data_IF_434149879219
#
_entry.id   IF_434149879219
#
_cell.length_a   1.000
_cell.length_b   1.000
_cell.length_c   1.000
_cell.angle_alpha   90.00
_cell.angle_beta   90.00
_cell.angle_gamma   90.00
#
_symmetry.space_group_name_H-M   'P 1'
#
loop_
_entity.id
_entity.type
_entity.pdbx_description
1 polymer ?
#
# COMPACT_ATOMS: atom_id res chain seq x y z
N UNK A 1 -56.58 -8.62 -45.44
CA UNK A 1 -57.69 -7.42 -45.55
C UNK A 1 -57.30 -6.58 -44.72
N UNK A 2 -57.52 -5.04 -45.27
CA UNK A 2 -56.96 -3.70 -44.88
C UNK A 2 -58.17 -3.04 -43.77
N UNK A 3 -57.81 -1.99 -43.44
CA UNK A 3 -59.12 -0.45 -42.93
C UNK A 3 -57.67 -0.18 -42.57
N UNK A 4 -57.13 0.70 -42.50
CA UNK A 4 -56.66 1.85 -42.42
C UNK A 4 -57.55 3.19 -42.01
N UNK A 5 -57.35 4.14 -41.09
CA UNK A 5 -58.62 5.05 -40.94
C UNK A 5 -57.48 6.16 -40.44
N UNK A 6 -57.29 7.25 -41.38
CA UNK A 6 -56.42 8.55 -41.41
C UNK A 6 -56.64 9.32 -39.98
N UNK A 7 -55.80 10.23 -39.55
CA UNK A 7 -55.32 10.96 -39.84
C UNK A 7 -56.34 12.40 -39.40
N UNK A 8 -55.75 13.37 -38.05
CA UNK A 8 -56.24 14.52 -38.13
C UNK A 8 -54.93 15.69 -37.56
N UNK A 9 -54.62 16.75 -38.91
CA UNK A 9 -53.55 17.83 -38.21
C UNK A 9 -54.20 18.82 -37.78
N UNK A 10 -53.66 19.59 -36.89
CA UNK A 10 -54.05 20.61 -36.22
C UNK A 10 -52.57 21.48 -36.43
N UNK A 11 -52.07 22.58 -37.28
CA UNK A 11 -51.28 23.30 -37.56
C UNK A 11 -51.33 24.58 -36.48
N UNK A 12 -50.67 24.61 -36.09
CA UNK A 12 -50.24 26.14 -34.84
C UNK A 12 -49.03 26.92 -35.35
N UNK A 13 -48.72 27.38 -36.58
CA UNK A 13 -47.21 28.55 -36.54
C UNK A 13 -47.47 29.43 -35.71
N UNK A 14 -46.27 29.96 -35.12
CA UNK A 14 -46.14 30.94 -34.65
C UNK A 14 -44.58 31.51 -35.13
N UNK A 15 -44.57 32.08 -36.26
CA UNK A 15 -43.03 32.67 -36.57
C UNK A 15 -43.41 33.96 -35.61
N UNK A 16 -42.29 34.47 -34.60
CA UNK A 16 -41.49 35.97 -34.51
C UNK A 16 -40.18 36.25 -34.99
N UNK A 17 -40.05 36.72 -35.50
CA UNK A 17 -38.60 37.51 -36.14
C UNK A 17 -37.81 37.88 -35.26
N UNK A 18 -36.41 37.13 -35.81
CA UNK A 18 -35.01 37.06 -34.50
C UNK A 18 -34.10 38.70 -34.57
N UNK A 19 -33.07 38.44 -34.36
CA UNK A 19 -31.97 38.99 -34.44
C UNK A 19 -31.35 40.54 -33.84
N UNK A 20 -30.91 40.76 -32.59
CA UNK A 20 -29.72 40.46 -32.57
C UNK A 20 -28.57 40.15 -31.30
N UNK A 21 -27.81 39.49 -31.10
CA UNK A 21 -26.69 39.52 -29.84
C UNK A 21 -25.99 40.23 -29.22
N UNK A 22 -25.86 40.53 -28.42
CA UNK A 22 -24.27 40.16 -28.02
C UNK A 22 -23.94 39.57 -26.23
N UNK A 23 -23.36 38.58 -25.99
CA UNK A 23 -22.51 38.46 -25.19
C UNK A 23 -22.67 38.02 -23.46
N UNK A 24 -22.33 37.52 -22.74
CA UNK A 24 -21.08 36.23 -22.58
C UNK A 24 -21.66 35.44 -21.67
N UNK A 25 -20.68 33.72 -21.56
CA UNK A 25 -20.78 32.99 -20.84
C UNK A 25 -21.77 32.40 -19.80
N UNK A 26 -21.99 31.06 -19.40
CA UNK A 26 -21.73 30.23 -19.83
C UNK A 26 -20.55 29.80 -19.15
N UNK A 27 -21.01 29.27 -17.56
CA UNK A 27 -20.88 27.88 -17.15
C UNK A 27 -21.16 27.14 -16.19
N UNK A 28 -22.19 26.35 -16.84
CA UNK A 28 -22.68 25.36 -15.67
C UNK A 28 -21.74 24.35 -14.80
N UNK A 29 -21.36 24.75 -13.77
CA UNK A 29 -20.08 23.59 -13.03
C UNK A 29 -21.09 24.03 -11.36
N UNK A 30 -22.00 23.02 -11.24
CA UNK A 30 -22.27 22.08 -10.31
C UNK A 30 -20.97 21.03 -9.87
N UNK A 31 -19.97 22.11 -9.34
CA UNK A 31 -18.75 21.34 -8.66
C UNK A 31 -19.68 20.38 -7.47
N UNK A 32 -20.15 19.26 -8.29
CA UNK A 32 -20.63 17.99 -6.65
C UNK A 32 -19.41 17.95 -5.87
N UNK A 33 -19.55 18.02 -4.48
CA UNK A 33 -18.82 17.79 -3.52
C UNK A 33 -18.11 16.79 -3.09
N UNK A 34 -16.72 17.20 -3.25
CA UNK A 34 -15.52 16.56 -2.66
C UNK A 34 -16.01 15.65 -1.27
N UNK A 35 -16.21 14.47 -1.13
CA UNK A 35 -16.57 13.93 0.15
C UNK A 35 -15.31 12.46 -0.30
N UNK A 36 -14.38 13.11 -0.26
CA UNK A 36 -13.60 11.81 -0.25
C UNK A 36 -11.75 12.11 -0.23
N UNK A 37 -11.06 12.25 1.08
CA UNK A 37 -9.84 11.05 1.08
C UNK A 37 -8.65 12.18 0.44
N UNK A 38 -8.53 13.07 -0.04
CA UNK A 38 -7.91 13.35 -1.08
C UNK A 38 -5.76 12.55 -0.59
N UNK A 39 -5.74 13.15 -1.69
CA UNK A 39 -4.13 12.14 -1.31
C UNK A 39 -3.19 12.38 -0.27
N UNK A 40 -3.41 13.31 -0.03
CA UNK A 40 -3.03 14.26 1.73
C UNK A 40 -3.38 13.65 3.03
N UNK A 41 -4.94 13.41 2.80
CA UNK A 41 -5.56 12.46 3.58
C UNK A 41 -4.67 11.29 4.25
N UNK A 42 -4.76 10.56 2.72
CA UNK A 42 -4.52 9.11 3.03
C UNK A 42 -2.94 9.02 3.07
N UNK A 43 -1.87 10.28 3.31
CA UNK A 43 -0.51 10.41 3.21
C UNK A 43 -0.52 11.06 4.30
N UNK A 44 -1.31 11.54 5.67
CA UNK A 44 -1.58 12.08 6.40
C UNK A 44 -1.73 10.49 7.65
N UNK A 45 -2.08 9.51 7.45
CA UNK A 45 -2.18 8.06 7.96
C UNK A 45 -1.22 7.84 8.03
N UNK A 46 -0.21 7.59 7.10
CA UNK A 46 1.35 7.18 7.14
C UNK A 46 2.14 7.81 8.37
N UNK A 47 2.73 6.70 8.68
CA UNK A 47 3.61 7.36 10.25
C UNK A 47 5.10 6.13 9.31
N UNK A 48 6.00 7.06 8.85
CA UNK A 48 7.52 6.13 8.35
C UNK A 48 8.41 5.88 9.70
N UNK A 49 7.96 6.15 11.29
CA UNK A 49 8.91 5.81 12.14
C UNK A 49 9.33 4.27 12.00
N UNK A 50 9.84 3.62 12.00
CA UNK A 50 10.46 2.61 12.12
C UNK A 50 10.23 1.42 13.71
N UNK A 51 9.93 0.51 13.75
CA UNK A 51 9.97 -0.76 14.78
C UNK A 51 10.37 -2.18 14.60
N UNK A 52 10.95 -2.38 15.03
CA UNK A 52 11.57 -3.81 14.77
C UNK A 52 10.89 -4.75 15.74
N UNK A 53 10.47 -5.74 15.02
CA UNK A 53 9.55 -6.39 15.32
C UNK A 53 10.08 -8.11 15.17
N UNK A 54 10.23 -9.19 16.18
CA UNK A 54 10.23 -10.05 15.34
C UNK A 54 9.05 -11.04 15.14
N UNK A 55 9.59 -11.39 13.86
CA UNK A 55 9.22 -12.39 12.91
C UNK A 55 8.77 -13.78 13.28
N UNK A 56 7.60 -14.46 12.79
CA UNK A 56 7.34 -15.80 12.96
C UNK A 56 6.75 -16.81 11.80
N UNK A 57 7.17 -17.48 11.23
CA UNK A 57 6.93 -18.80 10.25
C UNK A 57 6.73 -20.28 10.59
N UNK A 58 5.41 -20.81 10.81
CA UNK A 58 6.04 -22.35 10.51
C UNK A 58 6.19 -22.79 12.35
N UNK A 59 5.75 -22.13 13.48
CA UNK A 59 5.88 -22.20 14.78
C UNK A 59 7.12 -21.89 15.08
N UNK A 60 7.94 -21.38 14.59
CA UNK A 60 9.07 -20.71 14.79
C UNK A 60 9.28 -19.59 14.34
N UNK A 61 10.09 -18.86 15.16
CA UNK A 61 11.14 -17.21 15.13
C UNK A 61 12.11 -17.14 14.12
N UNK A 62 11.45 -16.33 12.94
CA UNK A 62 12.48 -16.40 11.51
C UNK A 62 13.49 -15.40 11.47
N UNK A 63 13.54 -14.25 12.51
CA UNK A 63 13.89 -13.39 12.86
C UNK A 63 13.33 -12.24 13.27
N UNK A 64 13.68 -10.71 12.51
CA UNK A 64 13.30 -9.55 12.56
C UNK A 64 12.78 -9.20 11.50
N UNK A 65 11.68 -8.45 11.34
CA UNK A 65 10.99 -7.35 10.48
C UNK A 65 10.68 -5.79 10.84
N UNK A 66 11.43 -5.23 9.89
CA UNK A 66 10.83 -3.70 10.20
C UNK A 66 9.69 -3.06 10.09
N UNK A 67 8.43 -2.45 10.63
CA UNK A 67 7.13 -1.99 10.39
C UNK A 67 7.23 -0.47 10.83
N UNK A 68 6.03 -0.24 9.73
CA UNK A 68 5.89 1.18 10.01
C UNK A 68 3.92 1.60 10.19
N UNK A 69 3.57 2.73 10.24
CA UNK A 69 1.95 2.22 10.36
C UNK A 69 1.64 2.96 9.37
N UNK A 70 0.43 2.15 8.73
CA UNK A 70 -0.45 3.07 8.09
C UNK A 70 -2.20 2.78 8.45
N UNK A 71 -2.73 3.69 8.56
CA UNK A 71 -4.03 3.77 9.07
C UNK A 71 -4.22 3.38 10.92
N UNK A 72 -2.76 3.56 11.35
CA UNK A 72 -2.55 3.53 12.73
C UNK A 72 -1.96 1.88 12.78
N UNK A 73 -2.09 1.19 12.01
CA UNK A 73 -1.45 -0.25 11.92
C UNK A 73 -0.53 -0.62 11.78
N UNK A 74 -0.01 -1.97 12.34
CA UNK A 74 1.73 -2.04 11.95
C UNK A 74 1.48 -3.02 10.62
N UNK A 75 2.59 -2.27 9.87
CA UNK A 75 2.38 -3.33 8.72
C UNK A 75 4.00 -3.16 8.14
N UNK A 76 4.57 -4.16 8.00
CA UNK A 76 5.69 -4.19 7.03
C UNK A 76 6.23 -3.58 6.00
N UNK A 77 6.78 -2.32 5.94
CA UNK A 77 7.37 -1.82 4.59
C UNK A 77 7.04 -2.19 3.47
N UNK A 78 6.88 -3.34 2.65
CA UNK A 78 6.96 -3.83 1.69
C UNK A 78 5.52 -3.91 1.44
N UNK A 79 4.81 -4.58 2.49
CA UNK A 79 2.80 -4.53 2.43
C UNK A 79 2.70 -3.03 2.15
N UNK A 80 2.79 -2.40 3.56
CA UNK A 80 2.33 -0.91 3.71
C UNK A 80 2.12 -0.10 2.26
N UNK A 81 3.83 -0.73 1.88
CA UNK A 81 4.07 0.40 0.15
C UNK A 81 2.72 -0.01 -0.57
N UNK A 82 2.65 -1.64 -0.83
CA UNK A 82 1.65 -2.40 -1.48
C UNK A 82 0.11 -2.13 -1.12
N UNK A 83 -0.16 -1.75 -0.15
CA UNK A 83 -1.40 -1.32 0.07
C UNK A 83 -1.61 -0.08 -0.17
N UNK A 84 -0.68 0.71 0.36
CA UNK A 84 -0.74 2.16 -0.08
C UNK A 84 -1.23 2.65 -1.72
N UNK A 85 -0.59 1.66 -2.73
CA UNK A 85 -0.39 1.63 -3.80
C UNK A 85 -2.28 1.22 -4.31
N UNK A 86 -2.57 -0.23 -3.81
CA UNK A 86 -3.95 -0.51 -3.83
C UNK A 86 -5.12 0.59 -3.37
N UNK A 87 -4.95 0.92 -1.79
CA UNK A 87 -5.64 2.37 -1.73
C UNK A 87 -6.11 3.28 -2.70
N UNK A 88 -4.88 3.83 -3.46
CA UNK A 88 -4.96 5.01 -3.59
C UNK A 88 -5.87 4.77 -5.51
N UNK A 89 -5.45 2.98 -5.88
CA UNK A 89 -6.68 2.84 -6.98
C UNK A 89 -7.88 2.62 -6.39
N UNK A 90 -8.10 2.01 -5.51
CA UNK A 90 -9.41 1.79 -4.80
C UNK A 90 -10.27 3.01 -4.88
N UNK A 91 -9.87 3.96 -4.34
CA UNK A 91 -10.33 5.65 -4.10
C UNK A 91 -10.59 6.40 -5.48
N UNK A 92 -9.50 5.90 -6.28
CA UNK A 92 -10.33 6.69 -7.34
C UNK A 92 -11.05 5.70 -8.68
N UNK A 93 -11.43 4.34 -7.97
CA UNK A 93 -12.47 3.61 -8.19
C UNK A 93 -13.68 4.06 -7.81
N UNK A 94 -13.76 5.17 -6.41
CA UNK A 94 -14.61 5.21 -5.63
C UNK A 94 -15.45 3.71 -4.39
N UNK A 95 -14.24 3.53 -4.07
CA UNK A 95 -14.19 2.61 -3.29
C UNK A 95 -12.86 3.00 -1.90
N UNK A 96 -13.30 2.99 -1.09
CA UNK A 96 -12.35 3.32 0.01
C UNK A 96 -12.36 2.06 0.88
N UNK A 97 -10.81 2.22 1.53
CA UNK A 97 -10.63 0.92 1.92
C UNK A 97 -9.62 1.38 3.11
N UNK A 98 -9.40 -0.21 3.90
CA UNK A 98 -8.76 0.64 5.40
C UNK A 98 -8.20 -0.66 5.40
N UNK A 99 -7.13 -0.37 6.94
CA UNK A 99 -6.05 -1.84 7.40
C UNK A 99 -7.30 -1.64 8.90
N UNK A 100 -7.98 -2.71 9.31
CA UNK A 100 -8.56 -3.75 10.64
C UNK A 100 -7.45 -3.87 11.50
N UNK A 101 -6.98 -4.90 10.72
CA UNK A 101 -5.51 -5.64 11.23
C UNK A 101 -4.14 -5.79 10.40
N UNK A 102 -3.34 -5.55 10.68
CA UNK A 102 -1.75 -5.77 10.10
C UNK A 102 -1.19 -6.30 10.94
N UNK A 103 0.32 -6.39 11.10
CA UNK A 103 1.65 -7.08 12.09
C UNK A 103 0.83 -7.47 13.38
N UNK A 104 1.15 -8.75 13.82
CA UNK A 104 0.66 -9.16 14.79
C UNK A 104 1.94 -9.61 15.51
N UNK A 105 2.11 -9.34 16.61
CA UNK A 105 3.58 -10.05 17.32
C UNK A 105 2.48 -10.81 17.98
N UNK A 106 3.66 -12.16 18.78
CA UNK A 106 3.44 -13.54 19.36
C UNK A 106 2.35 -13.13 20.49
N UNK A 107 2.34 -11.97 21.48
CA UNK A 107 1.30 -12.20 21.97
C UNK A 107 -0.07 -11.71 21.71
N UNK A 108 -0.36 -10.95 20.66
CA UNK A 108 -1.05 -10.28 20.02
C UNK A 108 -2.27 -11.83 19.64
N UNK A 109 -1.33 -12.73 18.83
CA UNK A 109 -1.65 -13.45 18.18
C UNK A 109 -1.84 -14.85 19.35
N UNK A 110 -1.63 -15.24 19.96
CA UNK A 110 -2.10 -15.37 21.80
C UNK A 110 -3.86 -14.96 21.45
N UNK A 111 -3.53 -13.26 22.03
CA UNK A 111 -5.03 -13.32 22.30
C UNK A 111 -5.81 -13.55 21.86
N UNK A 112 -5.85 -13.52 19.91
CA UNK A 112 -6.43 -13.89 19.21
C UNK A 112 -7.10 -15.41 18.96
N UNK A 113 -5.87 -16.04 19.21
CA UNK A 113 -6.13 -17.38 18.98
C UNK A 113 -6.65 -17.85 20.52
N UNK A 114 -6.72 -17.32 21.38
CA UNK A 114 -7.75 -17.65 23.10
C UNK A 114 -8.99 -16.92 22.55
N UNK A 115 -9.40 -15.94 21.34
CA UNK A 115 -10.70 -15.36 21.41
C UNK A 115 -11.21 -16.78 20.26
N UNK A 116 -10.89 -17.18 19.36
CA UNK A 116 -11.11 -17.97 18.69
C UNK A 116 -11.39 -19.33 19.32
N UNK A 117 -10.81 -20.03 20.11
CA UNK A 117 -10.94 -20.95 21.09
C UNK A 117 -12.15 -20.75 22.18
N UNK A 118 -12.30 -19.55 22.86
CA UNK A 118 -13.45 -19.70 23.91
C UNK A 118 -14.64 -19.33 22.57
N UNK A 119 -14.44 -18.07 22.44
CA UNK A 119 -15.53 -17.65 21.20
C UNK A 119 -15.95 -16.12 22.03
N UNK A 120 -15.06 -16.07 22.89
CA UNK A 120 -15.40 -14.87 24.10
C UNK A 120 -15.07 -13.51 23.75
N UNK A 121 -14.48 -13.33 22.33
CA UNK A 121 -13.83 -12.16 21.92
C UNK A 121 -14.08 -12.07 20.38
N UNK A 122 -13.43 -10.98 20.02
CA UNK A 122 -13.61 -10.85 18.10
C UNK A 122 -14.27 -11.56 17.50
N UNK A 123 -15.58 -11.38 17.80
CA UNK A 123 -16.80 -12.53 17.39
C UNK A 123 -16.18 -14.11 17.45
N UNK A 124 -15.29 -14.46 17.88
CA UNK A 124 -15.07 -16.16 17.87
C UNK A 124 -14.54 -16.29 16.31
N UNK A 125 -13.81 -14.99 15.51
CA UNK A 125 -13.35 -15.48 14.38
C UNK A 125 -11.89 -16.50 14.26
N UNK A 126 -11.90 -17.15 13.57
CA UNK A 126 -10.84 -18.29 13.16
C UNK A 126 -9.38 -17.55 13.19
N UNK A 127 -8.03 -18.02 14.21
CA UNK A 127 -7.17 -17.53 14.36
C UNK A 127 -6.48 -18.44 14.72
N UNK A 128 -5.07 -18.86 13.53
CA UNK A 128 -4.15 -19.38 13.34
C UNK A 128 -3.10 -19.37 15.07
N UNK A 129 -2.55 -20.37 15.31
CA UNK A 129 -2.02 -20.63 16.62
C UNK A 129 -0.50 -20.04 16.29
N UNK A 130 -0.24 -19.48 17.35
CA UNK A 130 0.63 -18.17 17.85
C UNK A 130 1.85 -19.37 17.37
N UNK A 131 2.46 -18.09 16.20
CA UNK A 131 3.69 -19.05 15.51
C UNK A 131 3.22 -19.28 13.87
N UNK A 132 2.36 -19.30 13.72
CA UNK A 132 1.52 -19.94 12.64
C UNK A 132 1.06 -18.78 11.36
N UNK A 133 0.52 -18.03 12.16
CA UNK A 133 -0.42 -16.44 11.20
C UNK A 133 0.83 -15.74 10.28
N UNK A 134 0.28 -15.93 9.35
CA UNK A 134 0.58 -14.53 8.42
C UNK A 134 0.79 -13.22 8.42
N UNK A 135 -0.14 -12.78 9.71
CA UNK A 135 0.23 -11.74 10.18
C UNK A 135 1.34 -11.69 10.97
N UNK A 136 1.94 -12.45 11.88
CA UNK A 136 3.09 -12.79 12.45
C UNK A 136 4.28 -12.51 11.40
N UNK A 137 4.04 -12.78 10.09
CA UNK A 137 5.45 -12.88 9.24
C UNK A 137 5.14 -11.32 8.43
N UNK A 138 4.09 -10.55 8.88
CA UNK A 138 3.69 -9.37 8.57
C UNK A 138 3.57 -9.31 6.64
N UNK A 139 2.98 -10.37 6.12
CA UNK A 139 2.47 -10.61 4.95
C UNK A 139 1.03 -10.55 4.92
N UNK A 140 0.03 -10.79 5.59
CA UNK A 140 -1.28 -10.65 5.81
C UNK A 140 -1.67 -9.11 6.68
N UNK A 141 -2.81 -8.86 5.77
CA UNK A 141 -3.67 -7.38 6.16
C UNK A 141 -5.13 -8.20 6.33
N UNK A 142 -5.76 -7.26 7.43
CA UNK A 142 -7.20 -7.93 7.26
C UNK A 142 -7.86 -6.50 6.81
N UNK A 143 -8.75 -6.36 5.42
CA UNK A 143 -9.27 -5.15 4.99
C UNK A 143 -10.41 -5.04 4.63
N UNK A 144 -10.74 -3.46 5.01
CA UNK A 144 -12.06 -3.09 5.26
C UNK A 144 -12.54 -3.19 3.77
N UNK A 145 -14.17 -3.35 3.64
CA UNK A 145 -14.76 -3.00 2.45
C UNK A 145 -14.42 -4.50 1.49
N UNK A 146 -14.01 -5.30 1.83
CA UNK A 146 -13.42 -6.48 1.34
C UNK A 146 -14.59 -7.45 0.04
N UNK A 147 -15.68 -7.28 0.50
CA UNK A 147 -17.15 -8.00 -0.30
C UNK A 147 -17.39 -7.37 -1.64
N UNK A 148 -16.77 -5.75 -1.75
CA UNK A 148 -16.70 -5.13 -2.62
C UNK A 148 -16.42 -5.81 -4.35
N UNK A 149 -17.17 -6.09 -4.91
CA UNK A 149 -16.57 -6.53 -6.88
C UNK A 149 -15.36 -6.21 -7.25
N UNK A 150 -15.02 -4.79 -6.83
CA UNK A 150 -13.82 -3.86 -7.12
C UNK A 150 -12.68 -4.88 -6.41
N UNK A 151 -12.52 -4.82 -5.34
CA UNK A 151 -11.50 -5.21 -4.64
C UNK A 151 -11.23 -7.10 -5.26
N UNK A 152 -12.61 -7.22 -4.77
CA UNK A 152 -12.23 -9.14 -5.27
C UNK A 152 -11.62 -9.40 -6.78
N UNK A 153 -11.68 -8.22 -7.92
CA UNK A 153 -10.71 -7.97 -9.08
C UNK A 153 -9.96 -7.42 -8.97
N UNK A 154 -9.37 -6.61 -8.15
CA UNK A 154 -7.72 -5.96 -8.57
C UNK A 154 -7.01 -6.17 -7.56
N UNK A 155 -7.23 -6.91 -6.23
CA UNK A 155 -6.04 -6.87 -5.27
C UNK A 155 -4.77 -7.42 -5.89
N UNK A 156 -5.31 -8.69 -6.62
CA UNK A 156 -3.65 -9.71 -7.85
C UNK A 156 -2.71 -8.42 -8.33
N UNK A 157 -3.56 -7.56 -8.84
CA UNK A 157 -3.13 -6.15 -9.20
C UNK A 157 -2.01 -5.72 -8.85
N UNK A 158 -1.90 -5.62 -7.18
CA UNK A 158 -1.63 -5.11 -6.19
C UNK A 158 -0.56 -5.63 -5.37
N UNK A 159 -0.38 -7.51 -5.85
CA UNK A 159 0.48 -8.20 -5.18
C UNK A 159 -0.42 -9.07 -4.50
N UNK A 160 -1.20 -8.85 -3.82
CA UNK A 160 -2.42 -9.54 -2.95
C UNK A 160 -3.84 -10.51 -3.24
N UNK A 161 -3.36 -11.58 -2.60
CA UNK A 161 -4.29 -12.53 -2.49
C UNK A 161 -4.92 -13.28 -1.49
N UNK A 162 -6.11 -13.50 -1.67
CA UNK A 162 -6.64 -13.97 -0.79
C UNK A 162 -6.80 -15.98 -0.29
N UNK A 163 -6.07 -15.99 -0.01
CA UNK A 163 -5.17 -17.15 0.67
C UNK A 163 -6.06 -17.98 1.96
N UNK A 164 -7.33 -17.54 2.50
CA UNK A 164 -7.77 -18.24 3.10
C UNK A 164 -9.42 -18.01 3.24
N UNK A 165 -9.83 -19.10 2.83
CA UNK A 165 -11.31 -19.60 2.56
C UNK A 165 -12.49 -19.25 3.44
N UNK A 166 -13.62 -18.88 3.50
CA UNK A 166 -14.46 -18.00 4.69
C UNK A 166 -14.28 -16.19 5.11
N UNK A 167 -13.06 -16.03 5.02
CA UNK A 167 -12.29 -14.63 5.70
C UNK A 167 -12.15 -14.01 4.26
N UNK A 168 -13.34 -12.98 4.14
CA UNK A 168 -13.09 -12.06 2.74
C UNK A 168 -12.64 -10.78 3.11
N UNK A 169 -12.48 -10.86 4.07
CA UNK A 169 -11.44 -9.74 4.96
C UNK A 169 -9.90 -9.84 4.78
N UNK A 170 -9.19 -11.40 4.90
CA UNK A 170 -7.61 -11.65 4.74
C UNK A 170 -7.14 -11.38 3.25
N UNK A 171 -5.96 -10.85 3.63
CA UNK A 171 -5.53 -10.70 2.19
C UNK A 171 -3.28 -11.07 2.36
N UNK A 172 -2.98 -11.24 1.75
CA UNK A 172 -1.52 -11.69 1.95
C UNK A 172 -0.63 -11.43 0.27
N UNK A 173 0.17 -10.45 1.07
CA UNK A 173 1.23 -10.03 -0.08
C UNK A 173 2.29 -10.57 -0.63
N UNK A 174 2.50 -10.58 -1.88
CA UNK A 174 3.89 -11.99 -2.45
C UNK A 174 4.41 -10.90 -3.10
N UNK A 175 4.80 -9.84 -3.39
CA UNK A 175 5.60 -9.00 -4.05
C UNK A 175 6.76 -8.62 -3.02
N UNK A 176 7.34 -8.02 -3.90
CA UNK A 176 8.66 -7.28 -3.48
C UNK A 176 8.49 -5.77 -3.20
N UNK A 177 9.30 -5.20 -2.54
CA UNK A 177 8.68 -3.81 -1.76
C UNK A 177 8.89 -2.92 -3.17
N UNK A 178 7.04 -2.29 -3.15
CA UNK A 178 6.77 -1.77 -4.59
C UNK A 178 7.32 -0.19 -4.57
N UNK A 179 7.88 -0.06 -3.18
CA UNK A 179 8.17 1.24 -2.76
C UNK A 179 7.11 2.25 -2.56
N UNK A 180 7.56 3.33 -1.99
CA UNK A 180 6.19 4.07 -1.29
C UNK A 180 7.00 5.49 -0.86
N UNK A 181 5.88 5.94 0.40
CA UNK A 181 6.20 7.83 1.45
C UNK A 181 7.21 7.15 2.05
N UNK A 182 7.41 5.92 2.95
CA UNK A 182 8.67 5.19 3.53
C UNK A 182 10.01 4.54 2.86
N UNK A 183 10.28 4.84 1.30
CA UNK A 183 11.34 4.77 0.84
C UNK A 183 11.95 5.44 1.11
N UNK A 184 12.30 6.44 1.89
CA UNK A 184 13.33 7.14 2.35
C UNK A 184 13.62 6.25 3.34
N UNK A 185 15.26 5.65 3.85
CA UNK A 185 15.43 5.17 4.57
C UNK A 185 14.78 5.13 6.38
N UNK A 186 14.38 3.73 7.21
CA UNK A 186 14.46 4.04 8.55
C UNK A 186 15.19 5.71 9.23
N UNK A 187 14.46 6.19 9.52
CA UNK A 187 15.15 7.16 10.58
C UNK A 187 15.78 6.05 11.45
N UNK A 188 16.92 5.98 11.86
CA UNK A 188 17.06 5.41 12.96
C UNK A 188 16.43 6.20 13.97
N UNK A 189 15.95 6.57 15.23
CA UNK A 189 15.58 6.94 16.64
C UNK A 189 17.18 8.00 16.34
N UNK A 190 16.83 9.72 16.67
CA UNK A 190 17.88 10.48 16.64
C UNK A 190 19.41 10.06 17.87
N UNK A 191 19.52 9.19 17.94
CA UNK A 191 20.60 8.77 18.72
C UNK A 191 21.62 8.14 17.94
N UNK A 192 21.50 7.81 16.80
CA UNK A 192 22.78 6.96 15.96
C UNK A 192 22.86 7.64 14.60
N UNK A 193 23.00 8.89 14.77
CA UNK A 193 23.65 10.08 13.67
C UNK A 193 25.09 9.83 13.85
N UNK A 194 25.82 8.85 13.60
CA UNK A 194 27.41 8.56 13.72
C UNK A 194 27.95 7.67 13.38
N UNK A 195 27.13 6.53 11.90
CA UNK A 195 27.85 5.57 11.58
C UNK A 195 28.19 6.05 9.42
N UNK A 196 29.10 6.45 9.91
CA UNK A 196 29.66 7.17 8.62
C UNK A 196 28.97 6.50 7.26
N UNK A 197 28.53 7.81 6.64
CA UNK A 197 27.94 7.92 5.02
C UNK A 197 28.88 7.37 4.44
N UNK A 198 28.82 7.68 3.17
CA UNK A 198 29.78 7.12 2.11
C UNK A 198 29.82 8.18 0.86
N UNK A 199 30.77 8.75 0.53
CA UNK A 199 30.40 9.44 -0.67
C UNK A 199 30.83 8.55 -2.08
N UNK A 200 30.05 8.62 -2.76
CA UNK A 200 29.79 7.50 -4.23
C UNK A 200 30.37 8.51 -5.38
N UNK A 201 31.32 7.95 -5.91
CA UNK A 201 31.93 8.75 -6.60
C UNK A 201 31.03 7.79 -8.23
N UNK A 202 30.16 7.31 -8.20
CA UNK A 202 29.43 6.24 -9.43
C UNK A 202 27.76 7.43 -9.49
N UNK A 203 27.64 7.80 -7.41
CA UNK A 203 26.11 8.18 -7.78
C UNK A 203 26.25 9.81 -7.79
N UNK A 204 27.44 9.77 -7.28
CA UNK A 204 27.74 11.64 -7.24
C UNK A 204 26.79 12.60 -5.76
N UNK A 205 26.95 11.36 -5.18
CA UNK A 205 26.42 11.99 -4.09
C UNK A 205 27.16 10.56 -2.87
N UNK A 206 26.07 11.27 -1.65
CA UNK A 206 26.83 10.23 -0.50
C UNK A 206 25.48 9.39 -0.07
N UNK A 207 25.76 8.55 0.41
CA UNK A 207 24.88 7.30 0.53
C UNK A 207 24.83 6.33 2.08
N UNK A 208 23.89 6.22 2.16
CA UNK A 208 23.96 5.40 3.87
C UNK A 208 24.96 4.06 3.41
N UNK A 209 25.28 3.50 5.23
CA UNK A 209 26.09 2.76 5.50
C UNK A 209 25.44 1.52 4.75
N UNK A 210 25.46 0.46 4.07
CA UNK A 210 25.49 -0.76 3.30
C UNK A 210 25.02 -0.57 2.23
N UNK A 211 24.58 0.37 1.43
CA UNK A 211 25.05 1.25 0.18
C UNK A 211 25.84 -0.29 -0.69
N UNK A 212 25.12 -0.49 -1.51
CA UNK A 212 26.09 -1.19 -2.48
C UNK A 212 26.14 -0.62 -3.69
N UNK A 213 26.99 -0.46 -4.56
CA UNK A 213 26.99 -0.15 -5.94
C UNK A 213 28.23 -0.45 -6.51
N UNK A 214 27.71 -0.95 -7.74
CA UNK A 214 29.02 -1.35 -9.00
C UNK A 214 29.76 -0.08 -9.51
N UNK A 215 30.99 -0.08 -9.09
CA UNK A 215 32.16 0.78 -9.55
C UNK A 215 32.22 0.88 -10.94
N UNK A 216 32.29 2.54 -11.23
CA UNK A 216 32.25 2.63 -12.87
C UNK A 216 33.85 2.62 -13.12
N UNK A 217 34.82 2.54 -12.60
CA UNK A 217 36.00 2.28 -12.48
C UNK A 217 36.69 1.16 -13.17
N UNK A 218 36.27 0.05 -12.32
CA UNK A 218 36.36 -1.43 -12.60
C UNK A 218 35.49 -2.49 -12.26
N UNK A 219 34.39 -1.98 -12.59
CA UNK A 219 32.99 -2.87 -12.63
C UNK A 219 32.59 -4.14 -11.30
N UNK A 220 33.34 -3.94 -10.43
CA UNK A 220 33.62 -4.05 -9.00
C UNK A 220 31.97 -3.87 -8.59
N UNK A 221 31.69 -4.92 -7.30
CA UNK A 221 30.40 -4.29 -6.27
C UNK A 221 31.09 -3.81 -5.20
N UNK A 222 30.73 -2.64 -4.35
CA UNK A 222 31.39 -2.29 -3.14
C UNK A 222 30.65 -1.86 -2.51
N UNK A 223 30.39 -2.07 -1.21
CA UNK A 223 29.40 -1.53 -0.06
C UNK A 223 29.60 -0.58 0.89
N UNK A 224 29.45 0.03 1.00
CA UNK A 224 29.65 1.27 2.05
C UNK A 224 29.78 0.53 3.57
N UNK A 225 30.59 0.68 4.27
CA UNK A 225 30.80 0.06 5.86
C UNK A 225 31.81 1.48 6.38
N UNK A 226 31.23 1.84 7.57
CA UNK A 226 31.95 3.16 8.17
C UNK A 226 32.51 4.01 7.60
N UNK A 227 31.68 4.62 6.43
CA UNK A 227 32.10 5.25 5.59
C UNK A 227 33.51 5.15 4.54
N UNK A 228 33.83 3.91 4.57
CA UNK A 228 34.63 3.61 3.41
C UNK A 228 33.99 2.53 2.25
N UNK A 229 34.55 2.39 1.52
CA UNK A 229 33.98 1.38 0.45
C UNK A 229 34.88 -0.19 0.51
N UNK A 230 34.33 -1.41 0.67
CA UNK A 230 34.16 -2.40 0.68
C UNK A 230 34.24 -3.49 -0.17
N UNK A 231 34.42 -4.29 -0.84
CA UNK A 231 34.50 -4.93 -1.95
C UNK A 231 33.78 -6.34 -1.55
N UNK A 232 32.33 -6.16 -2.68
CA UNK A 232 31.62 -7.43 -1.92
C UNK A 232 31.07 -7.65 -3.22
N UNK A 233 29.77 -8.59 -3.53
CA UNK A 233 29.52 -9.07 -4.76
C UNK A 233 27.84 -8.58 -4.65
N UNK A 234 27.13 -8.66 -6.10
CA UNK A 234 25.85 -8.31 -6.48
C UNK A 234 25.43 -8.69 -5.94
N UNK A 235 25.14 -10.29 -5.58
CA UNK A 235 24.28 -10.87 -4.63
C UNK A 235 24.30 -10.54 -3.04
N UNK A 236 25.62 -9.82 -2.61
CA UNK A 236 25.67 -9.65 -1.10
C UNK A 236 23.81 -9.21 -0.34
N UNK A 237 23.78 -10.30 0.48
CA UNK A 237 22.63 -9.59 1.27
C UNK A 237 22.44 -9.41 2.17
N UNK A 238 23.19 -8.25 2.96
CA UNK A 238 23.87 -7.07 3.51
C UNK A 238 23.42 -5.71 2.85
N UNK A 239 23.50 -5.64 1.56
CA UNK A 239 23.04 -4.59 0.65
C UNK A 239 21.88 -4.26 1.18
N UNK A 240 22.16 -2.67 1.40
CA UNK A 240 20.58 -2.19 1.71
C UNK A 240 19.49 -1.68 0.81
N UNK A 241 20.52 -0.95 -0.31
CA UNK A 241 20.22 -0.69 -1.39
C UNK A 241 21.42 -1.19 -2.58
N UNK A 242 21.00 -1.82 -3.57
CA UNK A 242 21.81 -1.82 -5.11
C UNK A 242 21.89 -0.62 -6.17
N UNK A 243 22.73 -0.53 -6.81
CA UNK A 243 23.03 0.49 -7.77
C UNK A 243 23.56 -0.11 -8.79
N UNK A 244 23.71 -0.39 -9.75
CA UNK A 244 24.09 -1.59 -10.83
C UNK A 244 24.46 -0.27 -11.74
N UNK A 245 25.51 -0.71 -12.36
CA UNK A 245 26.19 0.34 -13.91
C UNK A 245 25.13 0.19 -14.97
#
# INVERSE_FOLDING_TARGET
MVKRVLLALALASFTVIGCSAEASDGNDDEVEGDTGASESELRSAVSCSTERMDAYSGGSRIGTVDVIKVGGKRVTKATGHAFLKWQKAAHAAGVNIGINSGFRTMDEQRYFYNCYQTGSCNGGNLAARPGYSNHQNGRALDVSNSGSSWMQNNAARFGFRRTVSGEPWHFEYFGDDPGGPCSGGSSPAPDDASGDACQSATLGREVPERTCVQSRSDSQWYRCRDGNWFETTSSDSLCSARHPL
#
